data_IF_980925576227
#
_entry.id   IF_980925576227
#
_cell.length_a   1.000
_cell.length_b   1.000
_cell.length_c   1.000
_cell.angle_alpha   90.00
_cell.angle_beta   90.00
_cell.angle_gamma   90.00
#
_symmetry.space_group_name_H-M   'P 1'
#
loop_
_entity.id
_entity.type
_entity.pdbx_description
1 polymer ?
#
# COMPACT_ATOMS: atom_id res chain seq x y z
N UNK A 1 -5.18 5.74 10.68
CA UNK A 1 -4.27 4.89 10.25
C UNK A 1 -2.49 5.23 10.85
N UNK A 2 -1.70 3.96 10.65
CA UNK A 2 -0.52 4.78 11.14
C UNK A 2 0.37 5.12 10.33
N UNK A 3 0.90 6.26 10.69
CA UNK A 3 1.93 6.84 9.55
C UNK A 3 3.18 6.19 9.57
N UNK A 4 3.52 5.69 8.08
CA UNK A 4 4.91 4.51 7.74
C UNK A 4 6.16 5.44 8.16
N UNK A 5 5.95 6.12 8.56
CA UNK A 5 7.50 6.69 9.22
C UNK A 5 8.10 6.26 9.76
N UNK A 6 9.98 6.12 9.66
CA UNK A 6 10.51 5.45 10.99
C UNK A 6 10.34 6.18 12.11
N UNK A 7 10.59 5.48 13.11
CA UNK A 7 10.81 5.96 14.46
C UNK A 7 11.82 6.89 14.92
N UNK A 8 11.89 7.55 15.48
CA UNK A 8 12.71 8.41 15.47
C UNK A 8 14.69 7.53 16.23
N UNK A 9 14.17 6.30 16.76
CA UNK A 9 15.50 5.43 17.09
C UNK A 9 16.01 5.07 16.04
N UNK A 10 14.91 4.77 15.06
CA UNK A 10 15.65 4.19 13.79
C UNK A 10 16.41 5.54 12.75
N UNK A 11 15.80 6.13 12.62
CA UNK A 11 16.23 7.02 12.03
C UNK A 11 17.79 7.70 12.63
N UNK A 12 17.75 7.44 14.16
CA UNK A 12 19.27 7.72 14.73
C UNK A 12 19.83 6.39 14.92
N UNK A 13 19.57 5.62 14.46
CA UNK A 13 20.39 4.40 14.48
C UNK A 13 21.24 4.11 13.15
N UNK A 14 20.42 5.04 11.96
CA UNK A 14 20.90 4.57 10.82
C UNK A 14 21.77 5.91 10.23
N UNK A 15 21.49 7.69 11.21
CA UNK A 15 22.79 7.68 11.44
C UNK A 15 23.67 7.90 12.02
N UNK A 16 23.88 7.41 13.09
CA UNK A 16 24.94 6.76 14.02
C UNK A 16 25.77 5.21 13.48
N UNK A 17 25.40 5.02 12.47
CA UNK A 17 26.04 3.61 12.27
C UNK A 17 26.10 3.30 10.79
N UNK A 18 25.32 3.86 9.70
CA UNK A 18 26.00 4.59 8.75
C UNK A 18 26.59 5.88 8.35
N UNK A 19 26.68 6.96 9.27
CA UNK A 19 26.84 7.86 9.16
C UNK A 19 25.85 9.03 8.31
N UNK A 20 26.02 10.36 8.84
CA UNK A 20 24.87 11.27 9.30
C UNK A 20 24.15 11.61 7.53
N UNK A 21 24.88 11.63 6.54
CA UNK A 21 24.41 11.54 5.19
C UNK A 21 24.13 10.66 4.57
N UNK A 22 24.73 9.38 4.62
CA UNK A 22 24.08 8.27 4.15
C UNK A 22 23.04 7.64 4.75
N UNK A 23 22.91 8.01 6.05
CA UNK A 23 21.83 7.53 7.05
C UNK A 23 20.43 8.33 6.72
N UNK A 24 20.52 9.48 7.07
CA UNK A 24 19.36 11.00 6.19
C UNK A 24 19.21 10.27 4.83
N UNK A 25 19.88 9.71 3.67
CA UNK A 25 19.38 10.06 2.48
C UNK A 25 18.58 8.35 2.44
N UNK A 26 18.86 7.33 3.34
CA UNK A 26 18.53 5.90 3.56
C UNK A 26 17.08 6.54 3.91
N UNK A 27 17.18 7.20 5.29
CA UNK A 27 15.74 7.39 6.22
C UNK A 27 14.74 8.20 4.86
N UNK A 28 15.49 9.37 4.13
CA UNK A 28 14.01 10.02 3.18
C UNK A 28 14.18 8.99 2.13
N UNK A 29 14.28 8.28 1.93
CA UNK A 29 14.23 7.34 0.98
C UNK A 29 13.34 6.19 0.99
N UNK A 30 13.16 5.26 2.52
CA UNK A 30 12.32 5.01 2.86
C UNK A 30 10.81 5.35 3.29
N UNK A 31 11.23 6.79 3.55
CA UNK A 31 10.09 7.60 3.97
C UNK A 31 8.94 7.97 2.87
N UNK A 32 9.56 7.91 1.66
CA UNK A 32 9.58 8.13 -0.06
C UNK A 32 8.81 6.67 -0.68
N UNK A 33 9.36 6.17 -0.59
CA UNK A 33 9.01 4.31 -0.61
C UNK A 33 7.27 3.98 0.22
N UNK A 34 7.58 4.81 1.96
CA UNK A 34 6.19 4.18 1.83
C UNK A 34 5.09 5.10 1.96
N UNK A 35 5.06 6.39 1.24
CA UNK A 35 4.26 7.02 1.00
C UNK A 35 3.86 6.64 -0.31
N UNK A 36 4.76 6.23 -1.09
CA UNK A 36 3.88 5.88 -2.69
C UNK A 36 3.04 4.17 -2.62
N UNK A 37 3.69 3.46 -1.03
CA UNK A 37 2.97 2.24 -1.01
C UNK A 37 1.31 2.28 -0.82
N UNK A 38 1.48 3.70 0.48
CA UNK A 38 0.20 3.80 1.03
C UNK A 38 -0.69 4.42 -0.09
N UNK A 39 0.03 5.25 -1.59
CA UNK A 39 -1.02 5.91 -2.07
C UNK A 39 -1.58 4.61 -3.27
N UNK A 40 -0.33 3.90 -3.33
CA UNK A 40 -1.09 2.29 -4.32
C UNK A 40 -1.76 1.63 -3.73
N UNK A 41 -1.74 1.57 -2.38
CA UNK A 41 -2.89 1.05 -1.78
C UNK A 41 -4.31 1.80 -1.50
N UNK A 42 -4.35 3.25 -1.42
CA UNK A 42 -5.18 3.82 -1.88
C UNK A 42 -5.87 3.61 -3.11
N UNK A 43 -5.36 3.79 -4.71
CA UNK A 43 -5.35 3.58 -5.44
C UNK A 43 -5.82 2.28 -5.83
N UNK A 44 -5.50 1.49 -5.69
CA UNK A 44 -5.54 0.01 -5.72
C UNK A 44 -7.02 -0.75 -5.12
N UNK A 45 -8.39 -0.26 -5.35
CA UNK A 45 -9.16 -0.46 -5.26
C UNK A 45 -10.24 -0.28 -6.34
N UNK A 46 -10.97 -1.48 -6.97
CA UNK A 46 -11.99 -1.38 -7.88
C UNK A 46 -11.31 -1.02 -9.35
N UNK A 47 -11.17 -1.56 -10.31
CA UNK A 47 -11.18 -1.87 -11.43
C UNK A 47 -12.65 -2.71 -11.73
N UNK A 48 -13.85 -1.53 -11.78
CA UNK A 48 -15.28 -2.10 -12.48
C UNK A 48 -14.46 -2.55 -13.33
N UNK A 49 -14.95 -4.10 -13.93
CA UNK A 49 -15.17 -4.51 -14.94
C UNK A 49 -16.43 -4.03 -15.74
N UNK A 50 -15.88 -2.97 -16.70
CA UNK A 50 -17.19 -2.69 -17.83
C UNK A 50 -16.55 -3.41 -19.15
N UNK A 51 -17.62 -4.67 -19.25
CA UNK A 51 -17.72 -5.78 -20.11
C UNK A 51 -18.66 -4.89 -21.15
N UNK A 52 -18.44 -4.35 -22.17
CA UNK A 52 -19.40 -3.54 -22.81
C UNK A 52 -20.75 -4.66 -23.54
N UNK A 53 -21.52 -5.13 -23.30
CA UNK A 53 -22.77 -5.90 -23.66
C UNK A 53 -23.71 -6.62 -22.81
N UNK A 54 -22.99 -6.97 -20.97
CA UNK A 54 -23.50 -7.84 -20.00
C UNK A 54 -24.87 -7.13 -19.62
N UNK A 55 -25.98 -7.71 -20.20
CA UNK A 55 -27.35 -7.85 -19.37
C UNK A 55 -26.78 -8.39 -18.42
N UNK A 56 -27.46 -7.84 -17.26
CA UNK A 56 -27.44 -8.03 -15.99
C UNK A 56 -28.59 -9.48 -15.90
N UNK A 57 -27.74 -10.77 -15.42
CA UNK A 57 -28.88 -11.96 -15.29
C UNK A 57 -28.42 -11.97 -14.03
N UNK A 58 -28.98 -11.53 -12.86
CA UNK A 58 -28.79 -12.07 -11.62
C UNK A 58 -29.34 -13.40 -11.18
N UNK A 59 -28.19 -13.98 -11.45
CA UNK A 59 -28.51 -15.89 -10.97
C UNK A 59 -28.76 -15.88 -10.02
N UNK A 60 -29.63 -16.33 -9.11
CA UNK A 60 -30.30 -16.51 -7.91
C UNK A 60 -29.45 -17.90 -7.78
N UNK A 61 -29.37 -17.52 -6.36
CA UNK A 61 -28.89 -19.09 -5.84
C UNK A 61 -29.66 -19.93 -5.10
N UNK A 62 -31.09 -20.83 -5.92
CA UNK A 62 -31.45 -21.59 -5.62
C UNK A 62 -30.82 -23.16 -5.29
N UNK A 63 -30.78 -23.15 -4.10
CA UNK A 63 -31.07 -24.73 -3.65
C UNK A 63 -29.92 -25.98 -4.01
N UNK A 64 -29.35 -26.51 -2.75
CA UNK A 64 -29.03 -27.69 -2.09
C UNK A 64 -30.47 -28.99 -2.56
N UNK A 65 -29.97 -30.43 -2.14
CA UNK A 65 -28.96 -31.16 -2.09
C UNK A 65 -29.01 -32.71 -3.10
N UNK A 66 -28.20 -33.76 -3.35
CA UNK A 66 -28.03 -34.73 -3.43
C UNK A 66 -27.22 -35.62 -2.25
#
# INVERSE_FOLDING_TARGET
MKDFELSYRARKALMVHIGEEAGAEIANLINEMATEIQELRRTKVSVTKIVPGAVTETREFNEEPV
#
